data_IF_075696102000
#
_entry.id   IF_075696102000
#
_cell.length_a   1.000
_cell.length_b   1.000
_cell.length_c   1.000
_cell.angle_alpha   90.00
_cell.angle_beta   90.00
_cell.angle_gamma   90.00
#
_symmetry.space_group_name_H-M   'P 1'
#
loop_
_entity.id
_entity.type
_entity.pdbx_description
1 polymer ?
#
# COMPACT_ATOMS: atom_id res chain seq x y z
N UNK A 1 0.41 -24.09 1.83
CA UNK A 1 0.20 -23.14 0.86
C UNK A 1 1.05 -23.27 0.05
N UNK A 2 0.89 -22.93 -1.06
CA UNK A 2 1.41 -22.58 -2.42
C UNK A 2 2.51 -21.15 -2.44
N UNK A 3 3.54 -21.38 -2.39
CA UNK A 3 4.74 -20.38 -2.73
C UNK A 3 4.27 -19.62 -3.32
N UNK A 4 3.61 -19.75 -4.77
CA UNK A 4 3.45 -18.94 -5.68
C UNK A 4 2.14 -17.93 -5.21
N UNK A 5 1.11 -18.58 -4.42
CA UNK A 5 0.20 -17.38 -3.71
C UNK A 5 0.67 -16.71 -3.24
N UNK A 6 1.78 -17.06 -2.20
CA UNK A 6 2.27 -15.83 -1.72
C UNK A 6 2.92 -14.38 -2.27
N UNK A 7 3.66 -15.36 -3.08
CA UNK A 7 4.18 -14.20 -3.87
C UNK A 7 3.48 -13.31 -4.86
N UNK A 8 2.42 -13.96 -5.26
CA UNK A 8 1.27 -13.23 -6.09
C UNK A 8 0.88 -11.88 -4.87
N UNK A 9 0.56 -12.50 -3.87
CA UNK A 9 -0.23 -11.62 -2.96
C UNK A 9 0.37 -10.61 -2.74
N UNK A 10 2.05 -10.96 -2.27
CA UNK A 10 3.28 -9.55 -1.50
C UNK A 10 3.36 -8.68 -3.25
N UNK A 11 3.41 -9.05 -4.82
CA UNK A 11 3.48 -8.65 -5.37
C UNK A 11 2.42 -7.46 -5.69
N UNK A 12 1.15 -8.60 -5.61
CA UNK A 12 -0.14 -7.24 -5.86
C UNK A 12 -0.94 -6.30 -4.74
N UNK A 13 -0.21 -6.40 -3.29
CA UNK A 13 -0.05 -5.75 -2.54
C UNK A 13 0.98 -4.37 -2.58
N UNK A 14 1.88 -4.42 -3.48
CA UNK A 14 2.86 -3.34 -3.96
C UNK A 14 2.53 -2.69 -4.72
N UNK A 15 1.61 -3.21 -5.94
CA UNK A 15 0.99 -2.81 -6.99
C UNK A 15 -0.10 -1.96 -6.19
N UNK A 16 -0.84 -2.18 -5.67
CA UNK A 16 -1.72 -1.15 -4.62
C UNK A 16 -0.97 -0.28 -4.04
N UNK A 17 -0.21 -0.43 -2.83
CA UNK A 17 0.94 0.85 -2.64
C UNK A 17 1.26 1.96 -3.14
N UNK A 18 1.99 1.27 -4.47
CA UNK A 18 2.37 2.10 -5.76
C UNK A 18 1.44 3.06 -5.94
N UNK A 19 -0.20 2.53 -6.33
CA UNK A 19 -1.12 3.82 -6.68
C UNK A 19 -0.91 5.31 -6.08
N UNK A 20 -0.71 4.83 -4.69
CA UNK A 20 -0.53 6.08 -3.90
C UNK A 20 0.20 7.02 -4.12
N UNK A 21 1.05 6.46 -5.24
CA UNK A 21 1.83 7.57 -5.34
C UNK A 21 0.88 8.40 -6.73
N UNK A 22 0.28 8.13 -7.51
CA UNK A 22 -0.88 8.55 -8.55
C UNK A 22 -1.77 9.18 -8.02
N UNK A 23 -1.97 9.39 -6.59
CA UNK A 23 -3.30 10.11 -6.13
C UNK A 23 -3.29 11.76 -6.73
N UNK A 24 -4.39 11.91 -7.31
CA UNK A 24 -4.54 13.81 -7.53
C UNK A 24 -4.97 14.91 -6.84
N UNK A 25 -5.15 14.08 -5.52
CA UNK A 25 -5.27 14.98 -4.46
C UNK A 25 -5.93 14.11 -3.03
N UNK A 26 -6.00 14.87 -1.93
CA UNK A 26 -6.23 14.20 -0.61
C UNK A 26 -7.01 13.46 -0.43
N UNK A 27 -8.15 13.18 -1.40
CA UNK A 27 -9.66 12.75 -1.33
C UNK A 27 -8.71 11.52 -1.97
N UNK A 28 -8.72 11.27 -2.98
CA UNK A 28 -8.08 10.43 -3.82
C UNK A 28 -6.73 9.24 -3.17
N UNK A 29 -5.70 10.28 -2.19
CA UNK A 29 -4.79 9.55 -1.35
C UNK A 29 -5.40 9.01 -0.18
N UNK A 30 -6.24 9.43 0.16
CA UNK A 30 -7.02 8.71 1.62
C UNK A 30 -8.00 7.17 1.09
N UNK A 31 -8.50 7.51 -0.42
CA UNK A 31 -9.60 6.35 -0.87
C UNK A 31 -8.40 5.55 -1.23
N UNK A 32 -6.61 5.72 -1.89
CA UNK A 32 -5.89 4.42 -2.29
C UNK A 32 -5.33 4.23 -0.99
N UNK A 33 -4.83 4.85 0.20
CA UNK A 33 -4.34 4.23 1.32
C UNK A 33 -5.22 3.21 1.99
N UNK A 34 -6.51 3.31 1.90
CA UNK A 34 -7.47 2.89 2.43
C UNK A 34 -7.83 1.56 1.50
N UNK A 35 -7.77 1.67 0.58
CA UNK A 35 -7.61 0.52 -0.38
C UNK A 35 -6.32 -0.43 -0.53
N UNK A 36 -5.36 0.03 -0.09
CA UNK A 36 -4.18 -0.52 -0.04
C UNK A 36 -4.71 -1.45 1.58
N UNK A 37 -4.43 -0.86 2.37
CA UNK A 37 -4.45 -1.35 3.55
C UNK A 37 -5.64 -2.83 3.98
N UNK A 38 -7.07 -2.16 3.13
CA UNK A 38 -7.64 -3.24 2.94
C UNK A 38 -7.30 -4.45 2.51
N UNK A 39 -6.76 -4.39 0.98
CA UNK A 39 -6.24 -5.55 0.28
C UNK A 39 -5.35 -6.35 1.52
N UNK A 40 -4.06 -5.59 1.83
CA UNK A 40 -3.11 -6.27 2.91
C UNK A 40 -3.55 -6.64 3.84
N UNK A 41 -4.63 -6.61 4.21
CA UNK A 41 -5.32 -6.98 5.92
C UNK A 41 -6.21 -8.20 5.01
N UNK A 42 -6.81 -8.38 3.76
CA UNK A 42 -7.53 -9.38 3.56
C UNK A 42 -6.38 -10.18 3.35
N UNK A 43 -5.27 -10.12 2.89
CA UNK A 43 -4.47 -10.95 2.23
C UNK A 43 -3.61 -11.68 3.77
N UNK A 44 -3.39 -10.81 5.22
CA UNK A 44 -2.92 -11.54 6.07
C UNK A 44 -4.37 -12.39 6.14
N UNK A 45 -5.95 -12.04 6.53
CA UNK A 45 -6.54 -13.13 6.88
C UNK A 45 -6.76 -14.28 6.40
N UNK A 46 -6.60 -14.43 5.01
CA UNK A 46 -6.09 -15.61 4.24
C UNK A 46 -4.86 -16.09 4.04
N UNK A 47 -4.19 -15.54 5.42
CA UNK A 47 -2.71 -16.27 5.65
C UNK A 47 -1.57 -15.95 4.42
N UNK A 48 -2.13 -15.55 3.38
CA UNK A 48 -0.98 -15.28 2.14
C UNK A 48 0.01 -14.88 2.33
N UNK A 49 0.25 -14.20 3.63
CA UNK A 49 1.42 -12.99 3.83
C UNK A 49 1.61 -13.19 5.52
N UNK A 50 2.57 -13.00 6.10
CA UNK A 50 2.93 -13.61 7.49
C UNK A 50 2.90 -12.03 8.21
N UNK A 51 2.73 -11.86 9.29
CA UNK A 51 2.98 -10.75 10.47
C UNK A 51 3.71 -9.94 9.98
N UNK A 52 5.06 -10.37 9.54
CA UNK A 52 6.34 -9.18 9.28
C UNK A 52 5.76 -8.78 7.85
N UNK A 53 5.56 -9.41 6.98
CA UNK A 53 5.02 -8.73 5.93
C UNK A 53 4.11 -8.15 5.93
N UNK A 54 2.85 -8.28 6.82
CA UNK A 54 2.15 -7.22 6.83
C UNK A 54 2.36 -6.00 7.79
N UNK A 55 3.70 -6.50 8.18
CA UNK A 55 3.94 -5.02 9.36
C UNK A 55 4.78 -3.91 8.14
N UNK A 56 5.90 -4.43 7.62
CA UNK A 56 6.74 -4.53 6.36
C UNK A 56 5.60 -3.43 5.36
N UNK A 57 4.25 -4.10 4.83
CA UNK A 57 3.50 -3.13 3.69
C UNK A 57 3.09 -2.01 4.42
N UNK A 58 2.84 -2.23 5.64
CA UNK A 58 1.84 -1.06 6.16
C UNK A 58 3.18 0.38 6.43
N UNK A 59 4.06 0.10 6.62
CA UNK A 59 5.10 0.62 6.67
C UNK A 59 5.66 1.38 5.47
N UNK A 60 5.40 0.47 4.43
CA UNK A 60 5.73 1.17 2.79
C UNK A 60 4.25 1.75 2.47
N UNK A 61 3.10 2.11 3.06
CA UNK A 61 1.31 2.72 3.20
C UNK A 61 2.35 3.91 3.18
N UNK A 62 2.80 4.23 4.78
CA UNK A 62 2.88 5.35 5.24
C UNK A 62 4.50 6.36 4.49
N UNK A 63 5.40 5.24 4.28
CA UNK A 63 6.31 6.23 3.80
C UNK A 63 5.48 6.55 2.29
N UNK A 64 4.76 5.99 1.38
CA UNK A 64 4.40 6.22 0.09
C UNK A 64 3.39 7.96 0.21
N UNK A 65 2.70 7.69 0.98
CA UNK A 65 1.62 8.98 1.87
C UNK A 65 2.74 10.17 2.12
N UNK A 66 3.77 10.04 2.88
CA UNK A 66 4.42 10.87 3.03
C UNK A 66 5.62 11.40 1.95
N UNK A 67 6.00 10.80 0.86
CA UNK A 67 6.35 11.20 -0.37
C UNK A 67 5.63 11.77 -1.23
N UNK A 68 4.01 11.54 -1.46
CA UNK A 68 2.99 11.72 -2.12
C UNK A 68 2.99 13.58 -1.15
N UNK A 69 2.52 13.88 0.06
CA UNK A 69 2.63 14.82 0.75
C UNK A 69 3.79 15.75 0.15
N UNK A 70 4.96 15.13 0.32
CA UNK A 70 6.14 16.40 0.20
C UNK A 70 5.88 16.27 -1.46
N UNK A 71 5.95 15.95 -2.23
CA UNK A 71 5.31 16.42 -3.80
C UNK A 71 4.47 17.57 -3.77
N UNK A 72 3.33 17.31 -2.68
CA UNK A 72 1.80 18.20 -3.34
C UNK A 72 2.64 19.81 -2.61
N UNK A 73 3.02 20.10 -1.33
CA UNK A 73 3.93 20.75 -0.69
C UNK A 73 4.82 21.31 -1.99
N UNK A 74 5.37 21.09 -2.50
CA UNK A 74 6.52 21.55 -3.48
C UNK A 74 5.81 22.36 -4.28
N UNK A 75 4.92 21.37 -4.86
CA UNK A 75 4.27 22.35 -6.13
C UNK A 75 3.24 23.41 -5.55
N UNK A 76 3.29 24.14 -4.57
CA UNK A 76 2.57 24.98 -3.82
C UNK A 76 3.17 26.51 -3.71
N UNK A 77 4.46 25.78 -3.91
CA UNK A 77 5.55 27.23 -3.65
C UNK A 77 6.09 27.88 -4.63
#
# INVERSE_FOLDING_TARGET
MDSSSQANALSDARIEIARISDSSNEQILAQQTAYAAGYIRCAQDQMLISADQWVILLAEIEAEKQSWRGRQAALQK
#
